data_IF_389115271884
#
_entry.id   IF_389115271884
#
_cell.length_a   1.000
_cell.length_b   1.000
_cell.length_c   1.000
_cell.angle_alpha   90.00
_cell.angle_beta   90.00
_cell.angle_gamma   90.00
#
_symmetry.space_group_name_H-M   'P 1'
#
loop_
_entity.id
_entity.type
_entity.pdbx_description
1 polymer ?
#
# COMPACT_ATOMS: atom_id res chain seq x y z
N UNK A 1 -14.39 2.34 14.97
CA UNK A 1 -14.95 3.79 14.28
C UNK A 1 -14.17 3.59 13.41
N UNK A 2 -15.18 4.27 12.38
CA UNK A 2 -15.47 4.47 10.43
C UNK A 2 -14.01 3.90 10.10
N UNK A 3 -13.44 3.03 9.77
CA UNK A 3 -12.50 2.47 8.68
C UNK A 3 -13.50 0.88 8.23
N UNK A 4 -14.80 1.09 8.10
CA UNK A 4 -15.26 -0.48 6.90
C UNK A 4 -15.08 0.17 5.66
N UNK A 5 -13.99 -0.20 5.24
CA UNK A 5 -14.24 -0.56 3.21
C UNK A 5 -14.58 0.79 2.43
N UNK A 6 -15.44 1.80 3.00
CA UNK A 6 -15.93 2.98 2.05
C UNK A 6 -15.25 4.50 2.13
N UNK A 7 -14.28 4.23 3.30
CA UNK A 7 -13.56 5.52 3.27
C UNK A 7 -12.02 5.89 3.06
N UNK A 8 -11.46 4.79 1.85
CA UNK A 8 -10.25 4.71 1.70
C UNK A 8 -10.30 6.36 0.49
N UNK A 9 -11.75 6.04 -0.30
CA UNK A 9 -11.60 7.47 -1.45
C UNK A 9 -12.04 8.81 -0.74
N UNK A 10 -12.92 8.79 0.71
CA UNK A 10 -12.92 9.98 1.67
C UNK A 10 -11.87 10.28 2.07
N UNK A 11 -10.79 9.04 2.06
CA UNK A 11 -9.21 9.78 3.02
C UNK A 11 -8.42 10.30 1.66
N UNK A 12 -8.66 9.94 0.68
CA UNK A 12 -7.96 10.84 -0.39
C UNK A 12 -8.38 11.78 -0.43
N UNK A 13 -9.95 11.93 -0.91
CA UNK A 13 -10.34 13.31 -1.03
C UNK A 13 -9.87 14.31 0.08
N UNK A 14 -9.62 14.10 1.09
CA UNK A 14 -9.34 14.91 2.46
C UNK A 14 -7.85 15.01 3.06
N UNK A 15 -7.56 13.77 2.48
CA UNK A 15 -5.90 14.38 1.78
C UNK A 15 -5.29 15.06 0.95
N UNK A 16 -6.46 15.00 -0.40
CA UNK A 16 -6.09 16.28 -1.04
C UNK A 16 -6.39 17.37 -0.70
N UNK A 17 -7.45 17.60 0.13
CA UNK A 17 -7.98 18.74 0.11
C UNK A 17 -6.71 19.42 0.97
N UNK A 18 -6.45 18.96 2.42
CA UNK A 18 -5.54 19.14 3.07
C UNK A 18 -4.28 19.94 2.55
N UNK A 19 -3.51 19.13 1.13
CA UNK A 19 -2.72 19.58 0.49
C UNK A 19 -2.85 20.83 -0.56
N UNK A 20 -4.10 20.83 -0.56
CA UNK A 20 -4.36 22.02 -1.85
C UNK A 20 -4.55 23.58 -0.94
N UNK A 21 -5.15 23.15 0.64
CA UNK A 21 -5.20 23.76 1.57
C UNK A 21 -4.14 23.99 3.14
N UNK A 22 -3.22 23.50 2.59
CA UNK A 22 -1.91 23.32 3.33
C UNK A 22 -1.65 24.73 4.57
N UNK A 23 -1.77 25.63 3.69
CA UNK A 23 -1.66 27.54 5.12
C UNK A 23 -2.84 27.12 5.74
N UNK A 24 -3.79 26.63 5.99
CA UNK A 24 -5.36 26.84 6.70
C UNK A 24 -4.51 25.17 7.67
N UNK A 25 -3.85 24.61 7.49
CA UNK A 25 -3.64 23.61 8.24
C UNK A 25 -2.15 23.85 9.42
N UNK A 26 -1.84 24.91 10.24
CA UNK A 26 -0.78 24.68 10.48
C UNK A 26 -0.30 24.03 11.30
N UNK A 27 -1.50 23.33 12.15
CA UNK A 27 -0.66 22.30 13.14
C UNK A 27 0.04 20.90 12.21
N UNK A 28 -0.08 20.85 10.96
CA UNK A 28 0.85 19.78 10.52
C UNK A 28 1.86 20.73 9.89
N UNK A 29 2.19 21.88 9.62
CA UNK A 29 3.09 22.79 9.19
C UNK A 29 4.71 21.93 9.42
N UNK A 30 4.93 22.02 10.31
CA UNK A 30 5.99 21.63 11.47
C UNK A 30 6.69 19.59 11.35
N UNK A 31 5.54 19.30 10.51
CA UNK A 31 5.36 18.15 10.51
C UNK A 31 5.57 17.48 8.93
N UNK A 32 5.04 18.51 8.15
CA UNK A 32 4.32 18.34 7.09
C UNK A 32 4.64 17.22 6.04
N UNK A 33 5.84 17.08 6.01
CA UNK A 33 6.66 15.87 4.94
C UNK A 33 6.54 14.54 6.10
N UNK A 34 6.76 14.01 7.08
CA UNK A 34 6.43 12.95 8.09
C UNK A 34 5.19 12.67 7.83
N UNK A 35 4.29 13.67 8.55
CA UNK A 35 2.79 13.11 8.28
C UNK A 35 2.38 12.77 7.06
N UNK A 36 2.37 13.82 5.63
CA UNK A 36 2.11 13.57 4.43
C UNK A 36 2.53 12.12 4.10
N UNK A 37 4.07 11.76 4.69
CA UNK A 37 4.62 10.00 4.13
C UNK A 37 3.62 9.17 4.85
N UNK A 38 2.83 9.39 6.35
CA UNK A 38 2.49 8.21 6.99
C UNK A 38 1.29 8.60 6.76
N UNK A 39 0.59 9.40 6.25
CA UNK A 39 -0.86 9.53 5.58
C UNK A 39 -1.05 8.90 3.90
N UNK A 40 -0.30 8.80 3.04
CA UNK A 40 0.31 8.21 1.80
C UNK A 40 0.25 6.90 2.43
N UNK A 41 1.25 6.28 3.11
CA UNK A 41 1.29 4.91 3.51
C UNK A 41 0.18 4.24 4.19
N UNK A 42 -0.63 5.04 5.35
CA UNK A 42 -1.72 4.37 5.22
C UNK A 42 -2.75 4.10 4.33
N UNK A 43 -3.50 5.10 3.76
CA UNK A 43 -3.94 5.05 2.05
C UNK A 43 -3.48 3.84 1.33
N UNK A 44 -2.32 3.73 1.19
CA UNK A 44 -2.10 2.75 0.10
C UNK A 44 -2.29 1.22 0.77
N UNK A 45 -2.16 0.88 1.79
CA UNK A 45 -1.83 0.15 2.77
C UNK A 45 -3.38 -0.30 2.80
N UNK A 46 -4.10 0.54 2.83
CA UNK A 46 -5.84 -0.07 3.06
C UNK A 46 -6.25 -0.16 1.58
N UNK A 47 -5.86 0.97 0.73
CA UNK A 47 -5.91 0.32 -1.06
C UNK A 47 -5.59 -1.19 -0.82
N UNK A 48 -3.98 -1.35 -1.22
CA UNK A 48 -3.84 -2.98 -1.04
C UNK A 48 -4.50 -4.01 -0.63
N UNK A 49 -4.89 -3.79 0.81
CA UNK A 49 -5.67 -4.76 1.37
C UNK A 49 -7.40 -4.63 0.85
N UNK A 50 -7.63 -3.82 0.42
CA UNK A 50 -9.21 -3.53 -0.43
C UNK A 50 -9.04 -4.09 -1.65
N UNK A 51 -8.27 -3.97 -2.47
CA UNK A 51 -8.00 -4.67 -3.64
C UNK A 51 -7.72 -6.09 -3.97
N UNK A 52 -6.58 -6.49 -2.69
CA UNK A 52 -6.43 -7.73 -2.78
C UNK A 52 -6.32 -9.11 -1.91
N UNK A 53 -7.17 -8.13 -0.79
CA UNK A 53 -6.76 -8.72 0.50
C UNK A 53 -6.06 -9.41 1.19
N UNK A 54 -5.10 -8.94 0.94
CA UNK A 54 -3.72 -9.62 1.32
C UNK A 54 -2.81 -8.02 2.03
N UNK A 55 -2.55 -8.52 3.67
CA UNK A 55 -2.38 -7.17 4.68
C UNK A 55 -0.37 -7.29 4.27
N UNK A 56 -0.05 -8.54 4.19
CA UNK A 56 1.54 -9.19 4.76
C UNK A 56 1.79 -10.19 3.43
N UNK A 57 3.15 -10.49 3.76
CA UNK A 57 3.81 -11.44 2.71
C UNK A 57 3.25 -12.82 3.41
N UNK A 58 2.60 -12.81 4.22
CA UNK A 58 2.21 -14.14 4.93
C UNK A 58 0.99 -14.62 3.46
N UNK A 59 0.32 -13.85 3.45
CA UNK A 59 -1.03 -13.46 2.59
C UNK A 59 -0.72 -13.85 1.06
N UNK A 60 0.35 -13.10 0.94
CA UNK A 60 0.38 -13.50 -0.70
C UNK A 60 1.50 -14.62 -0.96
N UNK A 61 2.31 -15.37 -0.17
CA UNK A 61 2.57 -16.62 -0.02
C UNK A 61 1.60 -17.48 -0.11
N UNK A 62 0.32 -17.76 0.62
CA UNK A 62 -0.75 -18.45 0.74
C UNK A 62 -1.92 -18.25 -0.52
N UNK A 63 -1.40 -17.39 -0.85
CA UNK A 63 -2.15 -16.77 -2.36
C UNK A 63 -1.44 -17.91 -3.23
N UNK A 64 -0.04 -17.73 -3.30
CA UNK A 64 1.10 -18.13 -4.21
C UNK A 64 0.71 -19.65 -4.41
N UNK A 65 0.85 -20.63 -3.27
CA UNK A 65 0.15 -22.14 -2.72
C UNK A 65 -1.25 -22.48 -3.39
N UNK A 66 -2.45 -21.60 -3.29
CA UNK A 66 -3.32 -22.14 -3.91
C UNK A 66 -3.19 -21.63 -5.12
N UNK A 67 -2.09 -21.67 -6.21
CA UNK A 67 -2.27 -21.44 -7.70
C UNK A 67 -2.70 -19.83 -8.02
N UNK A 68 -3.19 -18.90 -6.92
CA UNK A 68 -3.66 -17.71 -7.27
C UNK A 68 -2.34 -16.96 -7.73
N UNK A 69 -1.60 -17.35 -8.89
CA UNK A 69 -0.43 -16.21 -8.62
C UNK A 69 -0.62 -14.95 -9.64
N UNK A 70 -1.78 -15.10 -10.18
CA UNK A 70 -2.10 -13.91 -11.21
C UNK A 70 -2.26 -12.66 -10.14
N UNK A 71 -3.19 -12.85 -9.42
CA UNK A 71 -3.41 -12.13 -7.53
C UNK A 71 -2.21 -11.76 -7.01
N UNK A 72 -1.20 -12.42 -6.92
CA UNK A 72 0.00 -12.67 -6.16
C UNK A 72 0.93 -11.45 -7.18
N UNK A 73 0.72 -11.49 -8.84
CA UNK A 73 1.68 -10.58 -9.12
C UNK A 73 1.24 -9.06 -9.04
N UNK A 74 -0.14 -9.16 -9.30
CA UNK A 74 -0.80 -7.99 -9.67
C UNK A 74 -0.58 -7.02 -8.01
N UNK A 75 -0.61 -7.62 -6.71
CA UNK A 75 -0.41 -6.96 -5.52
C UNK A 75 1.24 -6.56 -5.31
N UNK A 76 2.29 -7.68 -5.77
CA UNK A 76 3.65 -7.48 -5.74
C UNK A 76 3.82 -6.18 -6.78
N UNK A 77 3.00 -5.93 -7.86
CA UNK A 77 3.41 -4.82 -8.12
C UNK A 77 3.02 -3.47 -7.99
N UNK A 78 1.50 -3.97 -7.68
CA UNK A 78 0.76 -2.58 -6.62
C UNK A 78 2.20 -1.64 -5.51
N UNK A 79 2.67 -2.68 -4.81
CA UNK A 79 3.83 -2.61 -3.77
C UNK A 79 4.91 -1.25 -4.79
N UNK A 80 5.07 -2.24 -5.62
CA UNK A 80 6.40 -1.61 -6.47
C UNK A 80 6.30 -0.64 -6.91
N UNK A 81 5.02 -0.15 -7.34
CA UNK A 81 4.11 0.78 -8.04
C UNK A 81 4.58 2.02 -7.42
N UNK A 82 3.88 1.51 -6.02
CA UNK A 82 3.88 2.38 -4.51
C UNK A 82 5.01 2.45 -3.30
N UNK A 83 6.48 2.00 -3.97
CA UNK A 83 7.42 1.83 -3.20
C UNK A 83 7.78 2.77 -2.30
N UNK A 84 7.36 3.82 -2.33
CA UNK A 84 8.14 5.40 -1.18
C UNK A 84 7.22 5.07 -0.33
N UNK A 85 5.89 4.37 -0.18
CA UNK A 85 4.82 4.29 0.64
C UNK A 85 4.47 2.64 1.28
N UNK A 86 5.81 2.01 0.56
CA UNK A 86 6.06 0.68 1.39
C UNK A 86 7.95 0.65 2.09
N UNK A 87 7.58 1.24 2.65
CA UNK A 87 9.27 1.42 3.11
C UNK A 87 9.92 0.07 3.93
N UNK A 88 8.80 -0.34 4.20
CA UNK A 88 9.40 -2.19 5.04
C UNK A 88 10.07 -3.10 4.02
N UNK A 89 9.68 -2.82 2.67
CA UNK A 89 9.89 -3.56 1.80
C UNK A 89 10.95 -3.07 0.94
N UNK A 90 12.65 -4.11 0.95
CA UNK A 90 13.35 -3.10 0.05
C UNK A 90 13.81 -4.44 -0.85
N UNK A 91 14.73 -3.90 -2.23
CA UNK A 91 14.64 -4.20 -3.38
C UNK A 91 15.28 -6.13 -2.58
N UNK A 92 16.22 -6.21 -2.23
CA UNK A 92 16.08 -7.63 -1.89
C UNK A 92 15.15 -8.53 -2.08
N UNK A 93 14.10 -7.94 -0.60
CA UNK A 93 12.81 -8.58 -0.21
C UNK A 93 12.09 -8.19 -1.88
N UNK A 94 11.67 -7.66 -2.28
CA UNK A 94 10.96 -7.81 -3.89
C UNK A 94 11.88 -8.93 -4.80
N UNK A 95 12.86 -8.89 -5.50
CA UNK A 95 13.77 -9.80 -5.79
C UNK A 95 13.47 -11.46 -5.51
N UNK A 96 13.06 -11.51 -4.19
CA UNK A 96 12.74 -12.57 -3.46
C UNK A 96 11.60 -13.13 -3.87
N UNK A 97 10.77 -11.65 -3.59
CA UNK A 97 9.14 -12.32 -3.99
C UNK A 97 8.69 -12.43 -5.53
N UNK A 98 9.73 -11.79 -6.41
CA UNK A 98 9.60 -12.17 -7.98
C UNK A 98 10.14 -13.72 -7.76
N UNK A 99 11.15 -14.07 -7.74
CA UNK A 99 11.65 -15.38 -7.92
C UNK A 99 10.33 -16.46 -7.43
N UNK A 100 10.22 -16.12 -6.18
CA UNK A 100 8.89 -17.01 -5.83
C UNK A 100 7.44 -17.65 -7.01
N UNK A 101 7.41 -15.97 -7.24
CA UNK A 101 6.11 -16.08 -8.54
C UNK A 101 6.59 -16.76 -9.30
N UNK A 102 7.99 -16.83 -10.17
CA UNK A 102 8.30 -17.31 -11.28
C UNK A 102 8.82 -18.71 -11.56
N UNK A 103 8.61 -19.27 -9.90
CA UNK A 103 8.32 -20.45 -9.59
C UNK A 103 7.51 -21.30 -9.08
N UNK A 104 6.05 -20.33 -9.19
CA UNK A 104 4.96 -20.53 -8.69
C UNK A 104 3.97 -20.80 -10.42
N UNK A 105 4.70 -20.04 -11.02
CA UNK A 105 4.59 -20.09 -12.30
C UNK A 105 4.80 -21.09 -13.25
N UNK A 106 6.04 -22.26 -12.97
CA UNK A 106 6.50 -22.77 -13.32
C UNK A 106 5.34 -24.59 -13.04
#
# INVERSE_FOLDING_TARGET
MALQSGDIDKCKEWLQHIINNKKQFPQYQSTWDNWLKDRKQEISQQELFKKFGMRKTADFRQTLEKGKVKEAKEWLQYILDNRDQFPQYNDNWFEDRQRELGQAQK
#
